data_IF_231841018902
#
_entry.id   IF_231841018902
#
_cell.length_a   1.000
_cell.length_b   1.000
_cell.length_c   1.000
_cell.angle_alpha   90.00
_cell.angle_beta   90.00
_cell.angle_gamma   90.00
#
_symmetry.space_group_name_H-M   'P 1'
#
loop_
_entity.id
_entity.type
_entity.pdbx_description
1 polymer ?
#
# COMPACT_ATOMS: atom_id res chain seq x y z
N UNK A 1 -26.29 -13.20 -10.15
CA UNK A 1 -24.92 -12.70 -8.97
C UNK A 1 -24.05 -12.91 -10.20
N UNK A 2 -22.99 -11.95 -10.15
CA UNK A 2 -22.06 -12.43 -11.18
C UNK A 2 -20.52 -13.08 -10.25
N UNK A 3 -19.85 -13.76 -11.22
CA UNK A 3 -18.84 -14.19 -10.25
C UNK A 3 -18.14 -13.63 -9.40
N UNK A 4 -17.82 -12.67 -9.47
CA UNK A 4 -17.31 -10.93 -8.69
C UNK A 4 -17.88 -11.27 -7.56
N UNK A 5 -19.02 -11.17 -7.81
CA UNK A 5 -20.09 -11.35 -6.33
C UNK A 5 -20.17 -12.51 -5.54
N UNK A 6 -19.92 -13.77 -6.41
CA UNK A 6 -19.85 -15.15 -5.47
C UNK A 6 -18.49 -14.77 -4.80
N UNK A 7 -17.47 -14.46 -5.15
CA UNK A 7 -15.96 -14.48 -4.92
C UNK A 7 -16.08 -13.29 -4.19
N UNK A 8 -16.62 -12.08 -4.38
CA UNK A 8 -16.71 -10.91 -2.85
C UNK A 8 -17.75 -12.02 -2.16
N UNK A 9 -18.82 -12.61 -2.19
CA UNK A 9 -19.39 -13.38 -1.32
C UNK A 9 -18.49 -14.24 -0.15
N UNK A 10 -18.02 -14.73 -1.04
CA UNK A 10 -16.97 -15.88 -0.37
C UNK A 10 -15.54 -15.89 0.43
N UNK A 11 -14.73 -14.61 -0.51
CA UNK A 11 -13.84 -14.16 0.33
C UNK A 11 -13.97 -13.70 1.54
N UNK A 12 -15.71 -12.95 1.89
CA UNK A 12 -15.95 -11.81 2.36
C UNK A 12 -16.56 -12.59 3.42
N UNK A 13 -17.27 -13.24 3.73
CA UNK A 13 -18.02 -14.53 4.39
C UNK A 13 -17.66 -14.80 5.54
N UNK A 14 -16.41 -14.27 5.75
CA UNK A 14 -15.89 -14.04 7.31
C UNK A 14 -16.19 -12.85 8.08
N UNK A 15 -16.95 -12.78 9.18
CA UNK A 15 -17.69 -11.93 9.73
C UNK A 15 -18.47 -10.52 8.69
N UNK A 16 -18.96 -10.03 9.89
CA UNK A 16 -20.34 -8.70 9.37
C UNK A 16 -19.79 -7.72 8.26
N UNK A 17 -18.68 -7.64 7.42
CA UNK A 17 -17.75 -6.77 6.97
C UNK A 17 -18.17 -6.58 5.57
N UNK A 18 -19.13 -6.85 5.28
CA UNK A 18 -20.18 -6.83 3.86
C UNK A 18 -20.54 -4.84 3.38
N UNK A 19 -20.40 -4.24 4.85
CA UNK A 19 -20.75 -3.29 4.78
C UNK A 19 -19.27 -1.69 4.81
N UNK A 20 -18.36 -2.90 5.01
CA UNK A 20 -16.96 -2.19 5.42
C UNK A 20 -16.08 -2.35 4.33
N UNK A 21 -16.10 -2.47 3.44
CA UNK A 21 -15.02 -2.69 1.88
C UNK A 21 -14.28 -1.94 2.12
N UNK A 22 -12.99 -1.70 2.19
CA UNK A 22 -12.01 -0.80 1.84
C UNK A 22 -11.81 0.02 3.07
N UNK A 23 -12.55 0.03 4.26
CA UNK A 23 -12.34 1.06 5.16
C UNK A 23 -11.53 0.27 5.88
N UNK A 24 -10.64 1.02 6.71
CA UNK A 24 -10.01 0.94 8.29
C UNK A 24 -11.03 0.81 9.46
N UNK A 25 -10.18 -0.59 9.82
CA UNK A 25 -10.77 -1.17 10.53
C UNK A 25 -10.64 -0.64 12.23
N UNK A 26 -11.20 -0.81 13.29
CA UNK A 26 -10.86 -0.28 14.49
C UNK A 26 -9.99 -0.78 15.13
N UNK A 27 -9.50 -2.20 14.95
CA UNK A 27 -8.06 -2.81 15.17
C UNK A 27 -6.79 -1.86 14.22
N UNK A 28 -7.40 -1.50 12.97
CA UNK A 28 -6.43 -0.52 12.23
C UNK A 28 -6.04 0.72 13.03
N UNK A 29 -7.31 1.61 13.21
CA UNK A 29 -7.52 2.77 13.93
C UNK A 29 -6.53 2.68 15.10
N UNK A 30 -6.65 1.52 15.84
CA UNK A 30 -5.55 1.51 17.28
C UNK A 30 -4.47 1.04 16.95
N UNK A 31 -3.70 0.35 15.60
CA UNK A 31 -2.64 0.31 15.53
C UNK A 31 -1.87 1.60 15.00
N UNK A 32 -2.86 2.13 14.14
CA UNK A 32 -2.43 3.82 13.98
C UNK A 32 -2.13 4.37 14.77
N UNK A 33 -3.13 4.99 16.08
CA UNK A 33 -2.66 5.30 17.31
C UNK A 33 -1.36 5.11 17.88
N UNK A 34 -1.03 3.91 18.15
CA UNK A 34 0.35 3.43 18.77
C UNK A 34 0.92 3.90 17.80
N UNK A 35 1.20 3.51 16.64
CA UNK A 35 2.68 3.96 15.72
C UNK A 35 2.78 5.67 16.34
N UNK A 36 1.12 6.35 16.29
CA UNK A 36 1.92 7.93 16.23
C UNK A 36 2.13 8.30 17.84
N UNK A 37 1.93 7.36 18.85
CA UNK A 37 2.51 7.37 19.77
C UNK A 37 3.89 7.02 20.10
N UNK A 38 4.34 6.02 19.05
CA UNK A 38 5.91 5.91 18.87
C UNK A 38 6.32 7.07 18.00
N UNK A 39 5.91 7.76 17.04
CA UNK A 39 6.43 8.55 16.33
C UNK A 39 6.77 9.92 17.78
N UNK A 40 5.93 10.24 17.96
CA UNK A 40 6.08 11.29 19.47
C UNK A 40 7.32 11.40 20.21
N UNK A 41 7.28 9.43 20.44
CA UNK A 41 8.60 9.12 21.33
C UNK A 41 10.11 9.13 20.63
N UNK A 42 9.72 8.96 19.00
CA UNK A 42 11.01 8.94 18.50
C UNK A 42 11.32 10.62 18.03
N UNK A 43 10.45 11.36 17.84
CA UNK A 43 10.59 13.02 18.08
C UNK A 43 11.63 13.57 19.13
N UNK A 44 10.69 13.05 20.44
CA UNK A 44 11.50 13.30 21.79
C UNK A 44 12.74 13.18 21.81
N UNK A 45 12.86 11.57 21.39
CA UNK A 45 14.44 11.21 21.26
C UNK A 45 15.67 12.00 20.63
N UNK A 46 15.06 12.05 19.37
CA UNK A 46 15.89 12.77 18.79
C UNK A 46 16.28 14.44 19.12
N UNK A 47 15.56 14.93 19.85
CA UNK A 47 15.51 16.10 20.86
C UNK A 47 14.63 17.55 19.58
N UNK A 48 14.27 16.83 18.58
CA UNK A 48 13.04 17.62 17.64
C UNK A 48 12.15 18.01 18.30
N UNK A 49 11.06 17.91 19.42
CA UNK A 49 10.28 18.14 20.09
C UNK A 49 10.20 18.49 21.14
N UNK A 50 11.59 18.50 22.00
CA UNK A 50 11.83 18.33 23.70
C UNK A 50 11.84 20.32 23.63
N UNK A 51 11.13 20.48 24.94
CA UNK A 51 11.09 21.72 25.11
C UNK A 51 10.30 22.95 24.11
N UNK A 52 9.93 22.60 23.09
CA UNK A 52 8.87 23.15 22.54
C UNK A 52 7.46 22.99 22.80
N UNK A 53 6.45 23.82 22.60
CA UNK A 53 5.42 24.16 22.88
C UNK A 53 4.78 23.29 21.69
N UNK A 54 4.53 21.84 21.78
CA UNK A 54 3.70 21.28 20.93
C UNK A 54 2.76 21.55 20.02
N UNK A 55 2.07 22.92 20.38
CA UNK A 55 0.65 23.37 19.91
C UNK A 55 1.09 24.41 18.69
N UNK A 56 2.68 25.12 18.64
CA UNK A 56 2.94 26.35 17.79
C UNK A 56 3.96 25.23 16.80
N UNK A 57 4.01 23.89 17.23
CA UNK A 57 5.05 23.35 16.19
C UNK A 57 3.84 23.26 15.14
N UNK A 58 4.61 23.83 13.80
CA UNK A 58 4.00 23.92 12.27
C UNK A 58 3.72 22.50 11.75
N UNK A 59 2.85 21.97 11.59
CA UNK A 59 2.13 20.80 11.26
C UNK A 59 1.19 20.80 10.22
N UNK A 60 1.54 19.89 9.18
CA UNK A 60 0.18 19.28 7.87
C UNK A 60 0.31 18.27 8.18
N UNK A 61 -0.94 17.55 7.97
CA UNK A 61 -1.71 16.16 7.67
C UNK A 61 -2.52 16.54 6.39
N UNK A 62 -1.99 15.37 5.72
CA UNK A 62 -2.83 15.87 4.39
C UNK A 62 -3.00 14.04 3.95
N UNK A 63 -4.31 13.88 4.18
CA UNK A 63 -4.28 12.17 3.35
C UNK A 63 -5.19 12.41 1.89
N UNK A 64 -5.26 11.51 1.45
CA UNK A 64 -6.38 10.77 0.26
C UNK A 64 -7.39 10.97 0.53
N UNK A 65 -8.46 11.35 -0.19
CA UNK A 65 -9.70 11.55 0.05
C UNK A 65 -10.82 10.18 0.38
N UNK A 66 -9.83 8.67 0.87
CA UNK A 66 -10.74 7.61 1.22
C UNK A 66 -10.98 7.75 2.61
N UNK A 67 -11.69 6.47 2.74
CA UNK A 67 -12.34 6.37 4.53
C UNK A 67 -10.71 6.15 5.27
N UNK A 68 -10.21 5.22 4.19
CA UNK A 68 -9.00 4.33 5.13
C UNK A 68 -7.93 5.59 5.51
N UNK A 69 -7.86 6.01 4.18
CA UNK A 69 -6.53 7.62 4.08
C UNK A 69 -7.14 8.24 5.70
N UNK A 70 -8.10 9.40 5.20
CA UNK A 70 -8.52 9.77 6.08
C UNK A 70 -8.16 9.38 7.31
N UNK A 71 -9.20 8.16 8.16
CA UNK A 71 -9.19 7.58 9.46
C UNK A 71 -8.04 7.52 10.11
N UNK A 72 -6.83 6.71 9.34
CA UNK A 72 -5.72 6.22 9.18
C UNK A 72 -4.94 7.72 9.83
N UNK A 73 -4.99 8.92 9.09
CA UNK A 73 -4.48 10.17 9.35
C UNK A 73 -4.92 10.97 10.35
N UNK A 74 -6.67 10.83 10.86
CA UNK A 74 -7.31 10.73 11.98
C UNK A 74 -6.18 10.10 13.38
N UNK A 75 -6.15 8.94 13.37
CA UNK A 75 -5.65 8.14 14.51
C UNK A 75 -4.58 8.34 14.65
N UNK A 76 -3.65 8.72 13.78
CA UNK A 76 -2.39 8.54 13.63
C UNK A 76 -1.89 10.08 14.34
N UNK A 77 -2.69 11.16 13.80
CA UNK A 77 -2.84 12.30 14.32
C UNK A 77 -3.00 12.70 15.82
N UNK A 78 -4.09 11.95 16.68
CA UNK A 78 -4.48 11.42 17.86
C UNK A 78 -3.02 11.53 18.26
N UNK A 79 -2.38 10.02 18.01
CA UNK A 79 -1.07 9.39 18.82
C UNK A 79 -0.06 10.44 18.86
N UNK A 80 0.01 11.37 17.57
CA UNK A 80 1.14 12.17 17.63
C UNK A 80 1.27 13.32 18.73
N UNK A 81 -0.21 14.22 18.08
CA UNK A 81 -0.65 15.14 19.01
C UNK A 81 -1.62 14.67 20.24
N UNK A 82 -1.81 14.30 20.81
CA UNK A 82 -2.89 13.87 21.62
C UNK A 82 -3.51 15.23 22.69
N UNK A 83 -4.53 15.19 22.59
CA UNK A 83 -5.12 16.65 23.22
C UNK A 83 -5.72 18.03 22.54
N UNK A 84 -4.90 17.79 21.04
CA UNK A 84 -4.63 18.49 20.01
C UNK A 84 -5.96 18.60 18.98
N UNK A 85 -6.51 19.72 18.23
CA UNK A 85 -7.71 19.36 17.13
C UNK A 85 -6.61 19.60 15.82
N UNK A 86 -5.96 18.45 15.65
CA UNK A 86 -5.33 18.42 14.52
C UNK A 86 -5.95 17.56 13.35
N UNK A 87 -6.69 18.70 12.16
CA UNK A 87 -7.52 17.60 11.45
C UNK A 87 -6.72 17.90 10.07
N UNK A 88 -7.28 16.27 9.32
CA UNK A 88 -6.01 16.18 8.18
C UNK A 88 -6.93 16.65 7.12
N UNK A 89 -6.31 17.90 6.10
CA UNK A 89 -6.50 18.00 5.39
C UNK A 89 -6.84 17.06 4.24
N UNK A 90 -7.20 16.87 3.11
CA UNK A 90 -8.26 16.45 2.05
C UNK A 90 -8.47 17.52 0.60
N UNK A 91 -8.12 17.51 0.09
CA UNK A 91 -8.03 18.27 -1.64
C UNK A 91 -9.37 18.05 -1.71
N UNK A 92 -9.59 16.96 -2.25
CA UNK A 92 -11.01 16.23 -3.24
C UNK A 92 -11.76 15.79 -2.47
N UNK A 93 -12.98 15.82 -3.17
CA UNK A 93 -14.18 15.13 -2.74
C UNK A 93 -13.84 13.73 -2.13
N UNK A 94 -14.90 13.28 -0.75
CA UNK A 94 -14.69 11.99 -0.33
C UNK A 94 -15.49 11.12 -1.19
N UNK A 95 -14.41 10.31 -1.47
CA UNK A 95 -14.06 8.57 -2.07
C UNK A 95 -13.83 8.92 -3.68
N UNK A 96 -13.12 10.02 -3.92
CA UNK A 96 -12.16 10.44 -4.92
C UNK A 96 -10.91 10.42 -4.84
N UNK A 97 -10.19 9.44 -6.02
CA UNK A 97 -8.42 9.42 -5.86
C UNK A 97 -8.15 10.85 -6.49
N UNK A 98 -7.59 11.69 -5.11
CA UNK A 98 -6.55 12.91 -4.87
C UNK A 98 -5.73 12.78 -6.17
N UNK A 99 -4.98 13.88 -7.05
CA UNK A 99 -3.61 13.51 -8.01
C UNK A 99 -2.85 13.27 -7.34
N UNK A 100 -2.65 14.20 -5.77
CA UNK A 100 -1.17 13.70 -5.57
C UNK A 100 -1.11 12.34 -5.37
N UNK A 101 -2.08 11.32 -4.73
CA UNK A 101 -1.67 10.07 -4.03
C UNK A 101 -1.77 9.17 -5.23
N UNK A 102 -2.42 9.87 -6.76
CA UNK A 102 -2.22 9.01 -7.96
C UNK A 102 -1.36 8.29 -7.96
N UNK A 103 -1.50 6.63 -8.82
CA UNK A 103 -0.41 5.92 -8.69
C UNK A 103 -0.67 5.13 -10.46
N UNK A 104 -1.12 5.49 -10.97
CA UNK A 104 -1.07 5.40 -12.47
C UNK A 104 -0.81 6.04 -13.57
N UNK A 105 -0.04 5.25 -14.41
CA UNK A 105 0.57 5.92 -15.23
C UNK A 105 -0.64 6.21 -16.42
N UNK A 106 -0.25 7.46 -16.57
CA UNK A 106 -1.26 8.21 -17.35
C UNK A 106 -0.49 8.98 -18.43
N UNK A 107 -0.41 8.03 -19.71
CA UNK A 107 0.71 8.76 -20.60
C UNK A 107 0.87 7.77 -22.19
N UNK A 108 0.32 8.63 -23.01
CA UNK A 108 0.68 7.96 -24.82
C UNK A 108 1.80 7.30 -25.15
N UNK A 109 2.86 7.88 -24.47
CA UNK A 109 4.24 7.78 -24.84
C UNK A 109 4.79 6.03 -25.13
N UNK A 110 5.24 6.25 -26.18
CA UNK A 110 5.58 4.67 -26.69
C UNK A 110 6.45 4.11 -25.80
N UNK A 111 7.68 5.09 -25.01
CA UNK A 111 8.59 4.49 -24.09
C UNK A 111 7.95 3.54 -22.71
N UNK A 112 6.72 3.93 -21.95
CA UNK A 112 5.94 3.58 -21.45
C UNK A 112 5.21 2.08 -21.75
N UNK A 113 4.93 1.96 -22.98
CA UNK A 113 4.20 0.91 -24.07
C UNK A 113 5.66 -0.51 -23.91
N UNK A 114 7.13 0.29 -24.32
CA UNK A 114 7.70 -0.76 -23.71
C UNK A 114 8.04 -1.60 -22.21
N UNK A 115 7.71 -0.44 -20.87
CA UNK A 115 8.02 -0.82 -20.01
C UNK A 115 6.60 -1.57 -19.73
N UNK A 116 5.46 -1.45 -20.08
CA UNK A 116 4.12 -2.31 -19.70
C UNK A 116 4.94 -3.57 -20.44
N UNK A 117 5.26 -3.51 -21.71
CA UNK A 117 5.47 -4.97 -22.67
C UNK A 117 6.63 -5.85 -21.68
N UNK A 118 7.13 -5.38 -21.12
CA UNK A 118 8.07 -6.16 -19.96
C UNK A 118 7.83 -6.63 -19.06
N UNK A 119 7.07 -5.63 -18.76
CA UNK A 119 6.19 -6.29 -17.14
C UNK A 119 4.75 -7.35 -17.60
N UNK A 120 4.34 -7.23 -18.66
CA UNK A 120 3.22 -7.93 -19.13
C UNK A 120 4.11 -9.39 -19.20
N UNK A 121 5.55 -9.87 -19.65
CA UNK A 121 6.27 -10.57 -20.03
C UNK A 121 6.32 -11.55 -18.90
N UNK A 122 6.68 -10.48 -17.60
CA UNK A 122 6.66 -10.90 -16.12
C UNK A 122 5.72 -11.55 -15.56
N UNK A 123 4.44 -10.86 -15.60
CA UNK A 123 3.48 -11.11 -15.47
C UNK A 123 2.92 -12.68 -16.02
N UNK A 124 3.26 -13.03 -17.28
CA UNK A 124 3.00 -13.88 -17.86
C UNK A 124 3.74 -15.19 -17.49
N UNK A 125 4.88 -15.34 -16.98
CA UNK A 125 5.75 -15.88 -15.85
C UNK A 125 5.34 -16.46 -14.91
N UNK A 126 4.59 -15.00 -14.28
CA UNK A 126 4.19 -15.84 -12.91
C UNK A 126 2.84 -16.25 -12.96
N UNK A 127 2.12 -16.12 -13.81
CA UNK A 127 0.73 -16.94 -14.11
C UNK A 127 0.86 -18.35 -14.57
N UNK A 128 1.62 -18.88 -15.21
CA UNK A 128 2.52 -20.62 -15.39
C UNK A 128 3.03 -20.87 -13.87
N UNK A 129 3.45 -20.16 -13.12
CA UNK A 129 3.92 -20.92 -11.95
C UNK A 129 2.62 -20.84 -10.78
N UNK A 130 1.64 -20.58 -10.95
CA UNK A 130 0.33 -20.16 -9.75
C UNK A 130 -0.43 -21.28 -10.12
N UNK A 131 -0.15 -22.36 -10.62
CA UNK A 131 -1.06 -23.18 -11.31
C UNK A 131 -1.72 -23.86 -9.85
N UNK A 132 -1.20 -24.45 -9.04
CA UNK A 132 -1.80 -25.03 -7.86
C UNK A 132 -2.84 -24.19 -7.12
N UNK A 133 -2.26 -22.48 -6.96
CA UNK A 133 -2.70 -21.64 -5.68
C UNK A 133 -4.82 -21.72 -6.92
N UNK A 134 -4.60 -21.90 -8.61
CA UNK A 134 -5.55 -21.42 -9.16
C UNK A 134 -6.65 -22.77 -9.26
N UNK A 135 -5.98 -23.74 -8.86
CA UNK A 135 -6.77 -25.06 -8.18
C UNK A 135 -7.16 -24.84 -6.96
N UNK A 136 -6.63 -24.09 -5.96
CA UNK A 136 -7.75 -23.63 -4.54
C UNK A 136 -8.65 -22.64 -4.99
N UNK A 137 -8.45 -21.46 -5.77
CA UNK A 137 -9.45 -20.47 -6.72
C UNK A 137 -10.33 -20.86 -7.04
N UNK A 138 -10.61 -22.12 -8.04
CA UNK A 138 -11.43 -23.05 -8.38
C UNK A 138 -12.12 -23.73 -7.34
N UNK A 139 -11.74 -24.35 -6.58
CA UNK A 139 -12.58 -24.76 -5.45
C UNK A 139 -13.48 -23.91 -4.71
N UNK A 140 -12.36 -22.83 -4.09
CA UNK A 140 -13.35 -21.45 -3.39
C UNK A 140 -14.51 -21.08 -4.29
N UNK A 141 -14.29 -20.41 -5.52
CA UNK A 141 -15.13 -19.94 -6.08
C UNK A 141 -16.23 -20.79 -6.47
N UNK A 142 -16.72 -22.50 -6.32
CA UNK A 142 -16.96 -23.14 -7.66
C UNK A 142 -17.08 -23.33 -8.90
N UNK A 143 -15.71 -22.98 -9.10
CA UNK A 143 -15.86 -23.28 -10.78
C UNK A 143 -16.23 -23.89 -11.62
N UNK A 144 -17.43 -23.95 -12.31
CA UNK A 144 -17.49 -25.23 -13.29
C UNK A 144 -16.82 -25.08 -14.75
N UNK A 145 -16.15 -26.13 -15.40
CA UNK A 145 -15.19 -25.79 -16.73
C UNK A 145 -16.35 -25.95 -18.02
N UNK A 146 -15.98 -24.80 -18.93
CA UNK A 146 -17.16 -25.18 -19.82
C UNK A 146 -18.03 -23.72 -19.10
N UNK A 147 -18.06 -22.93 -18.54
CA UNK A 147 -18.95 -21.53 -18.11
C UNK A 147 -18.41 -20.31 -19.66
N UNK A 148 -19.35 -20.08 -20.06
CA UNK A 148 -19.01 -18.35 -20.49
C UNK A 148 -18.34 -17.97 -19.71
N UNK A 149 -18.58 -17.94 -18.51
CA UNK A 149 -18.01 -16.79 -17.15
C UNK A 149 -16.40 -17.69 -17.22
N UNK A 150 -16.08 -18.91 -17.09
CA UNK A 150 -14.89 -19.46 -16.97
C UNK A 150 -13.76 -19.12 -18.20
N UNK A 151 -13.64 -19.01 -19.77
CA UNK A 151 -13.50 -18.90 -20.46
C UNK A 151 -13.06 -17.02 -20.58
N UNK A 152 -14.21 -16.12 -19.74
CA UNK A 152 -13.19 -14.82 -19.32
C UNK A 152 -12.22 -14.83 -18.49
N UNK A 153 -11.86 -15.85 -17.62
CA UNK A 153 -10.97 -16.01 -16.22
C UNK A 153 -9.97 -16.45 -16.83
N UNK A 154 -9.79 -17.64 -17.91
CA UNK A 154 -8.63 -18.44 -18.17
C UNK A 154 -8.10 -17.38 -19.06
N UNK A 155 -7.08 -16.87 -19.62
CA UNK A 155 -6.51 -16.10 -20.54
C UNK A 155 -5.89 -14.61 -20.17
N UNK A 156 -4.58 -14.55 -20.29
CA UNK A 156 -3.60 -13.34 -20.70
C UNK A 156 -3.82 -12.38 -19.54
N UNK A 157 -2.33 -12.09 -18.85
CA UNK A 157 -2.19 -10.58 -18.62
C UNK A 157 -2.54 -9.71 -19.61
N UNK A 158 -3.58 -9.37 -19.63
CA UNK A 158 -3.66 -8.19 -20.92
C UNK A 158 -3.49 -7.06 -19.97
N UNK A 159 -3.06 -5.74 -20.76
CA UNK A 159 -2.65 -4.45 -19.78
C UNK A 159 -3.46 -4.00 -20.63
N UNK A 160 -4.37 -3.07 -19.92
CA UNK A 160 -4.84 -1.54 -20.64
C UNK A 160 -4.19 -1.11 -20.87
N UNK A 161 -4.36 -0.01 -21.80
CA UNK A 161 -3.05 1.01 -22.21
C UNK A 161 -2.97 1.91 -20.82
N UNK A 162 -3.48 2.06 -20.56
CA UNK A 162 -4.28 3.00 -19.53
C UNK A 162 -3.79 2.91 -17.95
N UNK A 163 -3.79 1.27 -17.70
CA UNK A 163 -3.95 0.81 -16.55
C UNK A 163 -3.20 -0.50 -16.57
N UNK A 164 -2.15 -1.06 -15.99
CA UNK A 164 -1.39 -2.02 -15.38
C UNK A 164 -2.28 -3.14 -14.79
N UNK A 165 -3.33 -3.45 -14.43
CA UNK A 165 -3.85 -4.52 -13.85
C UNK A 165 -4.38 -5.56 -14.59
N UNK A 166 -4.02 -6.94 -13.80
CA UNK A 166 -4.63 -8.05 -15.11
C UNK A 166 -5.70 -7.88 -14.85
N UNK A 167 -6.27 -9.15 -15.94
CA UNK A 167 -7.64 -9.49 -15.69
C UNK A 167 -8.09 -10.88 -15.70
N UNK A 168 -9.05 -11.25 -15.08
CA UNK A 168 -9.19 -13.06 -14.91
C UNK A 168 -9.06 -13.27 -13.57
N UNK A 169 -8.57 -14.53 -13.79
CA UNK A 169 -7.86 -15.39 -12.31
C UNK A 169 -6.82 -15.09 -11.58
N UNK A 170 -6.14 -14.38 -12.53
CA UNK A 170 -4.31 -13.81 -11.79
C UNK A 170 -4.94 -12.17 -11.05
N UNK A 171 -6.13 -11.63 -11.40
CA UNK A 171 -7.39 -10.50 -10.55
C UNK A 171 -7.35 -11.10 -9.47
N UNK A 172 -8.09 -12.02 -9.86
CA UNK A 172 -8.77 -12.73 -8.58
C UNK A 172 -7.86 -13.52 -6.99
N UNK A 173 -6.78 -13.46 -7.71
CA UNK A 173 -5.71 -14.33 -7.02
C UNK A 173 -4.85 -13.32 -5.73
N UNK A 174 -4.39 -12.17 -7.06
CA UNK A 174 -4.17 -11.21 -6.07
C UNK A 174 -4.82 -10.33 -5.35
N UNK A 175 -6.50 -10.25 -5.71
CA UNK A 175 -7.36 -9.76 -4.69
C UNK A 175 -7.71 -10.81 -3.56
N UNK A 176 -7.73 -11.73 -3.71
CA UNK A 176 -7.85 -12.97 -2.68
C UNK A 176 -6.97 -13.03 -1.44
N UNK A 177 -5.34 -12.66 -2.51
CA UNK A 177 -4.54 -12.89 -1.26
C UNK A 177 -3.83 -11.55 -0.36
N UNK A 178 -4.47 -10.70 -1.06
CA UNK A 178 -4.75 -9.32 -0.15
C UNK A 178 -5.59 -8.99 0.89
N UNK A 179 -6.71 -9.68 0.45
CA UNK A 179 -7.54 -10.05 1.95
C UNK A 179 -7.55 -11.04 2.53
N UNK A 180 -6.86 -12.04 2.39
CA UNK A 180 -6.52 -13.04 3.11
C UNK A 180 -5.13 -12.56 4.46
N UNK A 181 -4.16 -11.59 3.80
CA UNK A 181 -3.43 -10.86 4.43
C UNK A 181 -4.05 -10.18 5.22
N UNK A 182 -5.34 -9.58 5.35
CA UNK A 182 -6.09 -8.25 6.09
C UNK A 182 -6.44 -9.28 6.83
N UNK A 183 -6.85 -10.47 6.47
CA UNK A 183 -7.81 -11.12 7.71
C UNK A 183 -6.71 -11.84 8.65
N UNK A 184 -5.57 -12.19 8.38
CA UNK A 184 -4.48 -12.94 8.84
C UNK A 184 -3.95 -11.46 10.17
N UNK A 185 -3.55 -10.36 9.61
CA UNK A 185 -3.65 -9.02 10.22
C UNK A 185 -4.90 -8.85 11.51
N UNK A 186 -6.00 -9.17 11.14
CA UNK A 186 -7.32 -8.69 12.17
C UNK A 186 -6.77 -9.98 13.12
N UNK A 187 -6.11 -11.20 12.97
CA UNK A 187 -5.70 -12.03 14.01
C UNK A 187 -6.82 -13.45 13.25
N UNK A 188 -7.15 -13.71 12.55
CA UNK A 188 -8.38 -15.12 12.53
C UNK A 188 -7.37 -15.33 12.25
N UNK A 189 -6.90 -16.89 12.84
CA UNK A 189 -6.76 -18.32 13.20
C UNK A 189 -6.21 -18.80 11.72
N UNK A 190 -5.28 -19.26 11.39
CA UNK A 190 -4.69 -19.88 9.74
C UNK A 190 -5.82 -20.84 9.36
N UNK A 191 -6.43 -21.54 10.37
CA UNK A 191 -7.25 -23.09 10.26
C UNK A 191 -8.26 -22.12 9.84
N UNK A 192 -8.79 -21.09 10.21
CA UNK A 192 -10.30 -20.37 9.67
C UNK A 192 -10.50 -19.42 8.79
N UNK A 193 -8.96 -19.59 7.97
CA UNK A 193 -9.37 -18.80 6.64
C UNK A 193 -9.75 -19.58 5.57
N UNK A 194 -10.27 -18.89 4.70
CA UNK A 194 -10.49 -20.18 3.41
C UNK A 194 -11.69 -21.43 3.98
N UNK A 195 -12.35 -21.50 4.88
CA UNK A 195 -13.26 -22.79 5.81
C UNK A 195 -11.89 -23.62 6.21
N UNK A 196 -10.90 -23.26 6.25
CA UNK A 196 -10.13 -24.30 7.09
C UNK A 196 -9.14 -25.22 5.51
N UNK A 197 -8.95 -24.66 4.35
CA UNK A 197 -8.53 -24.95 3.46
C UNK A 197 -6.80 -24.57 3.39
N UNK A 198 -6.48 -23.48 4.06
CA UNK A 198 -5.20 -22.66 4.37
C UNK A 198 -5.20 -23.59 5.60
N UNK A 199 -3.53 -24.30 5.72
CA UNK A 199 -3.58 -25.36 7.14
C UNK A 199 -2.49 -25.03 7.86
N UNK A 200 -1.49 -24.39 6.95
CA UNK A 200 0.07 -24.18 7.95
C UNK A 200 0.47 -22.73 7.07
N UNK A 201 1.48 -22.28 7.85
CA UNK A 201 2.06 -20.88 8.17
C UNK A 201 2.53 -20.96 6.10
N UNK A 202 3.24 -21.89 5.71
CA UNK A 202 3.68 -22.18 4.71
C UNK A 202 2.93 -21.34 3.91
N UNK A 203 1.73 -22.34 3.57
CA UNK A 203 0.88 -22.32 2.83
C UNK A 203 0.45 -20.95 2.48
N UNK A 204 -0.01 -20.11 3.26
CA UNK A 204 -0.83 -18.56 3.72
C UNK A 204 0.84 -17.95 2.95
N UNK A 205 2.04 -17.90 3.43
CA UNK A 205 2.87 -17.03 3.19
C UNK A 205 3.33 -17.18 1.41
N UNK A 206 3.43 -18.50 0.73
CA UNK A 206 3.46 -18.92 -0.38
C UNK A 206 2.50 -18.22 -1.12
N UNK A 207 0.85 -18.12 -0.38
CA UNK A 207 0.58 -16.81 -1.48
C UNK A 207 0.29 -15.49 -1.12
N UNK A 208 0.71 -14.94 -0.52
CA UNK A 208 1.21 -14.08 0.18
C UNK A 208 2.42 -13.19 -1.20
N UNK A 209 3.26 -13.92 -0.79
CA UNK A 209 4.93 -13.68 -1.45
C UNK A 209 4.50 -13.85 -3.32
N UNK A 210 3.86 -14.29 -3.53
CA UNK A 210 2.88 -14.53 -4.88
C UNK A 210 2.42 -12.78 -5.32
N UNK A 211 1.40 -12.44 -4.29
CA UNK A 211 1.06 -11.20 -4.42
C UNK A 211 2.43 -9.76 -4.36
N UNK A 212 2.99 -10.35 -3.54
CA UNK A 212 4.18 -9.42 -3.39
C UNK A 212 5.11 -9.62 -4.33
N UNK A 213 5.44 -10.08 -5.46
CA UNK A 213 5.91 -10.15 -6.25
C UNK A 213 5.44 -9.78 -7.63
N UNK A 214 3.86 -9.94 -7.62
CA UNK A 214 3.24 -9.45 -8.35
C UNK A 214 3.02 -7.53 -8.12
N UNK A 215 2.98 -6.90 -6.93
CA UNK A 215 3.16 -5.83 -6.91
C UNK A 215 4.70 -4.95 -6.77
N UNK A 216 5.73 -5.78 -6.98
CA UNK A 216 7.08 -5.69 -7.64
C UNK A 216 7.28 -5.53 -8.62
N UNK A 217 6.60 -6.28 -9.81
CA UNK A 217 6.09 -6.27 -11.23
C UNK A 217 5.53 -4.84 -11.58
N UNK A 218 4.68 -4.78 -10.75
CA UNK A 218 3.76 -3.37 -11.15
C UNK A 218 4.43 -1.83 -10.74
N UNK A 219 5.33 -1.67 -9.65
CA UNK A 219 6.18 -0.74 -8.96
C UNK A 219 7.58 -0.38 -9.20
N UNK A 220 8.43 -1.19 -9.30
CA UNK A 220 9.73 -1.55 -9.60
C UNK A 220 10.40 -0.88 -10.48
N UNK A 221 9.24 -0.49 -11.32
CA UNK A 221 10.48 0.36 -12.99
C UNK A 221 10.10 1.34 -12.25
N UNK A 222 11.45 2.25 -12.41
CA UNK A 222 12.06 3.49 -11.65
C UNK A 222 11.46 4.55 -12.76
N UNK A 223 11.41 4.27 -14.08
CA UNK A 223 11.32 5.62 -15.26
C UNK A 223 9.37 5.58 -15.06
N UNK A 224 8.37 4.54 -14.70
CA UNK A 224 7.03 4.30 -14.59
C UNK A 224 6.71 4.78 -13.33
N UNK A 225 7.85 4.59 -12.12
CA UNK A 225 7.90 5.31 -10.93
C UNK A 225 7.87 6.74 -10.78
N UNK A 226 8.91 7.48 -11.67
CA UNK A 226 9.58 8.78 -11.44
C UNK A 226 8.08 9.35 -12.09
N UNK A 227 7.64 9.07 -13.19
CA UNK A 227 6.36 9.62 -13.64
C UNK A 227 5.31 9.34 -12.73
N UNK A 228 4.77 8.15 -12.44
CA UNK A 228 3.63 8.13 -11.35
C UNK A 228 3.84 8.89 -10.40
N UNK A 229 5.06 9.39 -9.50
CA UNK A 229 5.25 9.56 -8.12
C UNK A 229 5.70 11.10 -8.52
N UNK A 230 5.71 11.88 -9.63
CA UNK A 230 5.82 13.63 -9.62
C UNK A 230 5.10 14.27 -8.91
N UNK A 231 3.46 13.89 -9.50
CA UNK A 231 3.05 14.90 -8.06
C UNK A 231 2.85 14.92 -6.48
N UNK A 232 3.34 13.23 -6.14
CA UNK A 232 3.79 13.38 -4.66
C UNK A 232 4.72 14.16 -4.38
N UNK A 233 5.74 13.74 -5.40
CA UNK A 233 7.35 14.21 -4.98
C UNK A 233 7.40 15.78 -5.08
N UNK A 234 6.59 16.48 -6.17
CA UNK A 234 6.37 18.32 -6.31
C UNK A 234 6.06 18.15 -4.83
N UNK A 235 4.81 17.85 -4.08
CA UNK A 235 4.60 17.84 -2.86
C UNK A 235 5.74 18.27 -1.81
N UNK A 236 5.95 16.89 -1.47
CA UNK A 236 7.25 16.11 -0.65
C UNK A 236 8.39 17.31 -1.09
N UNK A 237 8.50 18.20 -2.16
CA UNK A 237 9.54 19.17 -2.04
C UNK A 237 9.61 20.64 -1.44
N UNK A 238 8.16 20.46 -2.11
CA UNK A 238 7.22 21.93 -1.35
C UNK A 238 7.73 21.99 0.05
N UNK A 239 6.83 21.69 0.66
CA UNK A 239 6.97 21.20 2.49
C UNK A 239 8.03 21.14 2.99
N UNK A 240 8.99 20.41 2.16
CA UNK A 240 10.53 19.72 2.80
C UNK A 240 11.53 21.11 2.69
N UNK A 241 11.26 21.86 1.90
CA UNK A 241 12.10 23.19 1.48
C UNK A 241 11.01 24.71 1.94
N UNK A 242 9.69 24.19 2.55
CA UNK A 242 8.79 25.71 3.03
C UNK A 242 9.19 25.88 4.21
N UNK A 243 8.79 27.30 4.54
CA UNK A 243 9.96 27.85 5.81
C UNK A 243 8.71 27.55 7.28
N UNK A 244 7.47 27.49 6.93
CA UNK A 244 6.63 26.93 7.97
C UNK A 244 5.81 25.68 8.26
N UNK A 245 6.55 24.89 7.82
CA UNK A 245 6.34 22.66 8.47
C UNK A 245 7.29 22.22 9.09
N UNK A 246 6.95 22.07 10.25
CA UNK A 246 8.49 21.34 10.83
C UNK A 246 7.91 19.49 11.03
N UNK A 247 6.64 19.45 10.92
CA UNK A 247 6.19 18.00 10.41
C UNK A 247 4.91 17.96 9.46
N UNK A 248 5.24 16.96 8.45
CA UNK A 248 4.21 16.89 7.46
C UNK A 248 4.43 15.71 7.89
N UNK A 249 3.00 14.81 7.35
CA UNK A 249 2.32 13.78 7.68
C UNK A 249 1.91 13.64 6.01
N UNK A 250 1.71 12.29 5.23
CA UNK A 250 1.01 12.43 4.05
C UNK A 250 0.46 10.82 3.88
N UNK A 251 -0.81 10.49 4.09
CA UNK A 251 -1.07 9.31 3.97
C UNK A 251 -2.07 8.78 2.81
N UNK A 252 -1.38 8.38 2.23
CA UNK A 252 -1.61 7.39 0.83
C UNK A 252 -1.61 5.65 0.76
N UNK A 253 -1.62 5.39 -0.03
CA UNK A 253 -1.76 4.13 -0.52
C UNK A 253 -0.35 3.53 -0.65
N UNK A 254 0.12 1.93 -0.26
CA UNK A 254 0.72 1.04 -0.54
C UNK A 254 2.17 1.61 -1.59
N UNK A 255 0.90 1.04 -2.78
CA UNK A 255 1.78 1.92 -4.13
C UNK A 255 2.04 3.09 -4.63
N UNK A 256 2.14 4.26 -3.28
CA UNK A 256 2.96 5.68 -3.41
C UNK A 256 4.24 5.30 -2.41
N UNK A 257 3.83 4.14 -1.61
CA UNK A 257 5.38 4.32 -0.79
C UNK A 257 6.76 3.22 -1.59
N UNK A 258 5.99 2.21 -2.33
CA UNK A 258 6.57 1.34 -3.19
C UNK A 258 7.09 2.20 -4.37
N UNK A 259 6.20 2.78 -5.19
CA UNK A 259 6.29 3.64 -6.78
C UNK A 259 7.49 4.64 -6.05
N UNK A 260 7.13 5.72 -4.87
CA UNK A 260 8.24 6.84 -4.47
C UNK A 260 9.50 6.03 -4.43
N UNK A 261 10.44 4.50 -3.58
CA UNK A 261 11.25 4.54 -3.62
C UNK A 261 12.08 4.20 -4.40
N UNK A 262 10.97 3.30 -5.38
CA UNK A 262 11.49 3.07 -6.99
C UNK A 262 11.95 4.29 -7.43
N UNK A 263 10.96 5.26 -7.63
CA UNK A 263 11.21 6.59 -8.47
C UNK A 263 12.51 7.11 -7.89
N UNK A 264 12.76 6.77 -6.24
CA UNK A 264 14.01 7.57 -6.02
C UNK A 264 15.38 6.64 -5.56
N UNK A 265 15.62 5.51 -6.40
CA UNK A 265 15.98 4.88 -7.01
C UNK A 265 17.15 4.10 -5.72
N UNK A 266 15.84 4.08 -4.74
CA UNK A 266 16.34 3.04 -3.71
C UNK A 266 15.96 1.35 -3.94
N UNK A 267 17.30 1.02 -4.08
CA UNK A 267 17.62 -0.74 -4.21
C UNK A 267 16.37 -1.59 -3.22
N UNK A 268 15.89 -2.61 -4.30
CA UNK A 268 15.16 -3.81 -3.79
C UNK A 268 15.79 -4.18 -2.38
N UNK A 269 14.52 -4.47 -1.50
CA UNK A 269 14.78 -4.58 0.50
C UNK A 269 13.80 -5.21 0.73
N UNK A 270 14.08 -6.18 1.81
CA UNK A 270 12.90 -6.93 2.09
C UNK A 270 13.76 -6.47 4.00
N UNK A 271 11.78 -6.02 5.17
CA UNK A 271 11.47 -5.63 5.88
C UNK A 271 12.01 -7.68 6.83
N UNK A 272 12.42 -7.37 7.82
CA UNK A 272 12.54 -8.49 8.61
C UNK A 272 11.09 -8.72 9.37
N UNK A 273 10.89 -9.80 9.28
CA UNK A 273 9.44 -10.24 9.86
C UNK A 273 8.13 -9.62 9.12
N UNK A 274 8.52 -9.28 8.20
CA UNK A 274 7.59 -8.92 7.75
C UNK A 274 7.24 -9.51 5.42
N UNK A 275 5.58 -9.12 5.57
CA UNK A 275 5.71 -10.18 3.90
C UNK A 275 5.66 -8.72 3.01
N UNK A 276 5.39 -7.76 3.17
CA UNK A 276 4.97 -6.92 2.33
C UNK A 276 6.11 -5.83 2.31
N UNK A 277 6.41 -5.73 0.70
CA UNK A 277 7.55 -4.69 0.57
C UNK A 277 7.02 -3.55 1.18
N UNK A 278 5.95 -2.78 0.74
CA UNK A 278 5.15 -1.86 1.73
C UNK A 278 3.78 -2.05 3.03
N UNK A 279 4.40 -2.33 4.09
CA UNK A 279 3.48 -2.79 4.91
C UNK A 279 2.14 -1.81 4.96
N UNK A 280 1.00 -3.00 5.87
CA UNK A 280 -0.20 -1.99 6.31
C UNK A 280 0.32 -0.85 7.23
N UNK A 281 0.31 0.18 7.21
CA UNK A 281 0.50 1.06 8.27
C UNK A 281 1.62 1.39 7.95
N UNK A 282 2.73 0.85 7.28
CA UNK A 282 3.90 0.73 6.98
C UNK A 282 4.25 2.39 6.75
N UNK A 283 5.41 3.37 7.46
CA UNK A 283 5.49 4.21 6.96
C UNK A 283 7.19 4.96 6.46
N UNK A 284 7.14 5.64 5.71
CA UNK A 284 8.53 5.98 5.08
C UNK A 284 8.79 7.19 5.99
N UNK A 285 9.63 7.44 6.54
CA UNK A 285 10.38 8.76 7.38
C UNK A 285 11.70 9.49 6.44
N UNK A 286 11.27 11.08 6.04
CA UNK A 286 12.17 11.89 5.10
C UNK A 286 12.60 12.94 6.04
N UNK A 287 13.88 13.03 6.90
CA UNK A 287 14.17 13.87 7.60
C UNK A 287 14.97 14.76 6.97
N UNK A 288 15.30 16.34 7.52
CA UNK A 288 16.26 16.81 7.22
C UNK A 288 17.06 17.39 8.16
N UNK A 289 18.28 17.12 8.17
CA UNK A 289 19.27 17.33 9.25
C UNK A 289 20.12 18.08 8.54
N UNK A 290 20.59 19.37 9.84
CA UNK A 290 21.54 20.34 9.47
C UNK A 290 22.61 19.70 10.26
N UNK A 291 23.98 19.37 9.44
CA UNK A 291 25.02 19.48 10.16
C UNK A 291 25.45 20.51 11.33
N UNK A 292 25.96 20.18 12.21
CA UNK A 292 27.11 21.24 13.65
C UNK A 292 27.21 22.23 12.94
N UNK A 293 28.64 21.51 11.99
CA UNK A 293 30.06 21.88 11.52
C UNK A 293 29.68 22.76 10.74
N UNK A 294 29.44 22.56 9.64
CA UNK A 294 29.71 23.22 8.43
C UNK A 294 27.86 23.59 7.49
N UNK A 295 26.68 23.42 8.84
CA UNK A 295 25.53 24.09 8.22
C UNK A 295 25.07 23.47 7.42
N UNK A 296 25.08 22.23 6.99
CA UNK A 296 25.20 21.86 5.14
C UNK A 296 23.46 21.11 5.67
N UNK A 297 22.75 20.77 5.35
CA UNK A 297 21.35 20.32 5.24
C UNK A 297 21.87 18.62 4.69
N UNK A 298 21.21 17.91 5.07
CA UNK A 298 21.96 16.49 4.51
C UNK A 298 19.89 16.34 4.90
N UNK A 299 19.52 15.44 3.37
CA UNK A 299 18.33 14.40 3.72
C UNK A 299 18.99 12.92 4.10
N UNK A 300 18.34 12.71 5.84
CA UNK A 300 18.31 11.25 5.79
C UNK A 300 17.41 10.83 5.73
N UNK A 301 16.93 9.53 4.69
CA UNK A 301 16.59 8.42 4.56
C UNK A 301 16.55 7.41 4.88
N UNK A 302 15.85 7.04 5.96
CA UNK A 302 16.57 5.24 6.00
C UNK A 302 17.67 4.48 5.65
N UNK A 303 18.96 4.62 5.83
CA UNK A 303 19.86 3.67 5.91
C UNK A 303 18.38 2.14 6.01
N UNK A 304 18.01 2.03 5.18
CA UNK A 304 17.38 0.58 5.20
C UNK A 304 18.69 -0.32 5.15
N UNK A 305 18.83 -0.23 6.43
CA UNK A 305 20.49 -1.84 6.28
C UNK A 305 19.54 -2.57 6.72
N UNK A 306 18.65 -3.90 6.06
CA UNK A 306 18.42 -4.83 6.56
C UNK A 306 19.47 -5.21 7.77
N UNK A 307 19.32 -5.08 8.96
CA UNK A 307 19.56 -5.97 9.97
C UNK A 307 19.70 -7.64 9.86
#
# INVERSE_FOLDING_TARGET
MSMSDIVKKKIYKLEEHENNTGKLTAKGAVLELYFGQYIKEYLTENKFINGKNIDKIGKKIYANAYQRTVAAAQALSLGMFPGLNVVPHVEVEYGKMDPVFQHNIVSNHDRFREIFKKSEKALKKMDEMITKNYELLKDLIDYEEGSDEGERYYGRVTLNSEYFNPAGLFNLYVELAGNLMLQYYEGIEIEKLLDGRVRTFEELKGIFDLREEYMKIKHENEEAAQHMMLPLLKYIHKYFFGNNTEISLMVGHDCNIFALLSAMGVKEYRLNNQFEYSPVGGKMFLELWEDRTDKKKKINMPNWKAG
#
